data_IF_646891834350
#
_entry.id   IF_646891834350
#
_cell.length_a   1.000
_cell.length_b   1.000
_cell.length_c   1.000
_cell.angle_alpha   90.00
_cell.angle_beta   90.00
_cell.angle_gamma   90.00
#
_symmetry.space_group_name_H-M   'P 1'
#
loop_
_entity.id
_entity.type
_entity.pdbx_description
1 polymer ?
#
# COMPACT_ATOMS: atom_id res chain seq x y z
N UNK A 1 -34.99 -8.12 20.86
CA UNK A 1 -33.87 -8.31 20.81
C UNK A 1 -33.67 -7.00 20.45
N UNK A 2 -32.47 -6.74 20.63
CA UNK A 2 -31.60 -5.80 19.87
C UNK A 2 -31.04 -6.11 18.44
N UNK A 3 -31.37 -5.28 17.53
CA UNK A 3 -31.06 -6.10 15.81
C UNK A 3 -29.98 -7.17 15.15
N UNK A 4 -28.55 -6.78 15.73
CA UNK A 4 -27.20 -6.99 16.24
C UNK A 4 -26.96 -8.51 17.11
N UNK A 5 -27.73 -8.84 17.70
CA UNK A 5 -28.17 -10.15 18.04
C UNK A 5 -28.66 -10.68 17.32
N UNK A 6 -30.08 -10.82 16.55
CA UNK A 6 -30.82 -11.02 15.75
C UNK A 6 -29.76 -11.69 14.70
N UNK A 7 -28.90 -10.83 14.30
CA UNK A 7 -27.89 -10.99 13.51
C UNK A 7 -27.12 -12.45 13.67
N UNK A 8 -26.32 -12.11 14.56
CA UNK A 8 -25.24 -13.07 15.18
C UNK A 8 -26.28 -14.33 15.13
N UNK A 9 -27.67 -14.64 15.71
CA UNK A 9 -27.89 -15.41 16.28
C UNK A 9 -28.62 -16.08 14.28
N UNK A 10 -28.82 -15.65 13.18
CA UNK A 10 -28.92 -15.81 11.82
C UNK A 10 -27.75 -16.46 11.23
N UNK A 11 -26.41 -15.97 11.74
CA UNK A 11 -25.33 -16.14 11.32
C UNK A 11 -24.95 -18.21 11.92
N UNK A 12 -24.60 -17.93 13.07
CA UNK A 12 -24.81 -18.73 14.01
C UNK A 12 -25.57 -20.25 13.34
N UNK A 13 -27.13 -20.22 13.16
CA UNK A 13 -27.67 -20.73 12.79
C UNK A 13 -27.68 -21.15 11.49
N UNK A 14 -27.20 -20.68 10.55
CA UNK A 14 -26.54 -20.87 9.23
C UNK A 14 -25.17 -21.83 9.31
N UNK A 15 -24.50 -21.53 10.23
CA UNK A 15 -23.33 -22.19 10.63
C UNK A 15 -23.83 -23.40 10.97
N UNK A 16 -24.43 -23.68 11.50
CA UNK A 16 -25.49 -24.99 12.48
C UNK A 16 -25.85 -25.71 11.15
N UNK A 17 -26.46 -25.17 9.89
CA UNK A 17 -26.72 -25.82 8.73
C UNK A 17 -28.10 -25.58 8.60
N UNK A 18 -28.68 -24.86 8.80
CA UNK A 18 -30.01 -24.70 8.82
C UNK A 18 -30.33 -24.11 7.41
N UNK A 19 -31.44 -24.58 6.77
CA UNK A 19 -31.77 -23.82 4.97
C UNK A 19 -31.85 -21.95 5.67
N UNK A 20 -31.21 -21.51 4.26
CA UNK A 20 -31.43 -19.81 3.95
C UNK A 20 -32.86 -19.81 4.15
N UNK A 21 -33.61 -20.78 3.46
CA UNK A 21 -35.02 -20.18 3.06
C UNK A 21 -35.77 -20.26 4.01
N UNK A 22 -35.53 -21.04 5.70
CA UNK A 22 -36.48 -21.35 6.60
C UNK A 22 -35.61 -19.90 7.03
N UNK A 23 -34.76 -19.29 7.86
CA UNK A 23 -34.16 -17.85 7.92
C UNK A 23 -35.07 -16.75 7.75
N UNK A 24 -34.92 -16.95 6.19
CA UNK A 24 -35.74 -15.53 5.77
C UNK A 24 -36.60 -15.42 5.91
N UNK A 25 -37.72 -16.56 5.88
CA UNK A 25 -38.78 -16.78 6.00
C UNK A 25 -38.95 -16.20 7.87
N UNK A 26 -38.15 -16.70 8.40
CA UNK A 26 -38.10 -16.27 10.30
C UNK A 26 -37.76 -14.93 10.54
N UNK A 27 -37.15 -14.08 9.92
CA UNK A 27 -36.55 -12.95 9.93
C UNK A 27 -36.58 -11.88 9.43
N UNK A 28 -37.49 -12.14 8.17
CA UNK A 28 -37.40 -11.47 6.89
C UNK A 28 -37.72 -9.65 7.18
N UNK A 29 -38.09 -9.24 8.52
CA UNK A 29 -38.73 -7.85 8.49
C UNK A 29 -36.94 -7.20 9.02
N UNK A 30 -36.16 -7.93 10.09
CA UNK A 30 -34.89 -7.79 10.41
C UNK A 30 -33.69 -7.25 9.22
N UNK A 31 -34.11 -8.64 8.08
CA UNK A 31 -33.01 -8.83 7.22
C UNK A 31 -33.00 -7.81 6.40
N UNK A 32 -34.60 -7.23 5.56
CA UNK A 32 -34.68 -6.57 5.07
C UNK A 32 -34.45 -4.93 5.54
N UNK A 33 -33.43 -4.73 6.64
CA UNK A 33 -33.14 -3.53 7.51
C UNK A 33 -32.00 -3.57 7.38
N UNK A 34 -30.78 -4.56 7.21
CA UNK A 34 -29.56 -5.09 7.20
C UNK A 34 -28.81 -4.19 6.12
N UNK A 35 -27.28 -3.25 6.57
CA UNK A 35 -26.53 -3.02 5.18
C UNK A 35 -25.53 -3.54 5.40
N UNK A 36 -25.18 -3.62 4.56
CA UNK A 36 -23.59 -4.22 4.29
C UNK A 36 -22.18 -4.39 5.12
N UNK A 37 -22.36 -2.92 5.75
CA UNK A 37 -21.13 -2.59 6.59
C UNK A 37 -21.77 -3.06 8.17
N UNK A 38 -23.28 -3.49 8.56
CA UNK A 38 -23.67 -3.52 9.42
C UNK A 38 -22.98 -5.43 9.83
N UNK A 39 -23.57 -6.23 8.01
CA UNK A 39 -23.06 -7.47 8.36
C UNK A 39 -21.30 -7.36 8.78
N UNK A 40 -20.46 -6.89 7.65
CA UNK A 40 -19.05 -6.92 8.09
C UNK A 40 -18.71 -6.83 9.31
N UNK A 41 -19.83 -5.69 10.20
CA UNK A 41 -18.96 -5.51 11.77
C UNK A 41 -19.14 -7.03 12.75
N UNK A 42 -20.64 -7.31 12.56
CA UNK A 42 -21.42 -8.67 13.13
C UNK A 42 -20.19 -9.67 12.97
N UNK A 43 -19.72 -9.86 12.01
CA UNK A 43 -18.41 -11.03 11.52
C UNK A 43 -17.62 -10.89 11.85
N UNK A 44 -16.82 -9.48 12.06
CA UNK A 44 -15.79 -9.03 12.68
C UNK A 44 -15.83 -9.32 14.08
N UNK A 45 -17.04 -9.15 14.97
CA UNK A 45 -17.31 -9.13 16.46
C UNK A 45 -17.72 -10.76 16.29
N UNK A 46 -18.23 -11.76 15.78
CA UNK A 46 -17.84 -13.02 16.03
C UNK A 46 -16.78 -13.87 15.84
N UNK A 47 -15.51 -13.42 15.04
CA UNK A 47 -14.40 -13.98 15.50
C UNK A 47 -14.15 -13.48 16.46
N UNK A 48 -13.71 -12.11 17.30
CA UNK A 48 -13.38 -11.78 18.57
C UNK A 48 -14.17 -12.54 19.78
N UNK A 49 -15.32 -12.98 19.49
CA UNK A 49 -16.11 -13.84 20.39
C UNK A 49 -15.37 -15.74 20.18
N UNK A 50 -14.56 -15.90 18.72
CA UNK A 50 -14.08 -16.65 18.93
C UNK A 50 -14.22 -17.76 17.98
N UNK A 51 -15.32 -17.59 16.86
CA UNK A 51 -15.58 -17.98 15.76
C UNK A 51 -14.08 -18.17 14.87
N UNK A 52 -13.72 -19.21 13.90
CA UNK A 52 -12.65 -19.18 13.48
C UNK A 52 -12.62 -18.42 11.65
N UNK A 53 -11.97 -17.51 10.88
CA UNK A 53 -12.05 -16.69 10.24
C UNK A 53 -12.26 -17.69 9.14
N UNK A 54 -11.62 -18.52 9.04
CA UNK A 54 -12.24 -19.73 8.15
C UNK A 54 -13.86 -20.09 7.94
N UNK A 55 -13.89 -20.23 9.26
CA UNK A 55 -15.49 -20.83 9.16
C UNK A 55 -16.58 -19.73 8.52
N UNK A 56 -16.50 -18.05 9.08
CA UNK A 56 -16.70 -17.13 7.98
C UNK A 56 -16.94 -17.02 6.75
N UNK A 57 -15.96 -17.24 6.07
CA UNK A 57 -15.06 -17.49 5.17
C UNK A 57 -16.13 -18.73 3.76
N UNK A 58 -16.17 -19.51 4.92
CA UNK A 58 -16.99 -21.00 4.42
C UNK A 58 -18.77 -20.53 3.95
N UNK A 59 -18.82 -20.22 5.01
CA UNK A 59 -20.26 -19.44 4.81
C UNK A 59 -20.91 -17.93 4.24
N UNK A 60 -20.29 -17.16 3.35
CA UNK A 60 -20.06 -16.00 3.11
C UNK A 60 -20.85 -16.06 1.63
N UNK A 61 -20.98 -17.03 0.89
CA UNK A 61 -21.85 -17.52 -0.04
C UNK A 61 -23.06 -17.93 0.56
N UNK A 62 -23.45 -18.43 1.49
CA UNK A 62 -24.71 -18.53 2.29
C UNK A 62 -24.90 -17.28 2.64
N UNK A 63 -24.22 -16.49 3.55
CA UNK A 63 -24.67 -15.45 4.44
C UNK A 63 -25.21 -14.29 3.13
N UNK A 64 -24.48 -14.56 1.83
CA UNK A 64 -24.71 -13.56 0.59
C UNK A 64 -26.19 -13.79 0.25
N UNK A 65 -26.49 -15.86 -0.06
CA UNK A 65 -28.04 -15.83 0.07
C UNK A 65 -28.90 -14.92 0.38
N UNK A 66 -28.82 -15.42 1.91
CA UNK A 66 -29.56 -14.67 3.07
C UNK A 66 -29.67 -13.24 2.67
N UNK A 67 -28.77 -12.25 2.42
CA UNK A 67 -29.44 -11.01 2.36
C UNK A 67 -29.14 -10.68 1.13
N UNK A 68 -29.45 -11.07 0.41
CA UNK A 68 -29.15 -11.05 -1.48
C UNK A 68 -30.81 -9.91 -1.83
N UNK A 69 -31.39 -10.05 -0.98
CA UNK A 69 -32.61 -8.47 -1.59
C UNK A 69 -32.63 -7.95 -0.62
N UNK A 70 -31.70 -7.59 0.45
CA UNK A 70 -31.58 -6.45 1.32
C UNK A 70 -29.75 -5.72 0.59
N UNK A 71 -29.32 -6.62 0.41
CA UNK A 71 -27.79 -6.13 -0.78
C UNK A 71 -28.82 -5.34 -1.58
N UNK A 72 -29.69 -5.59 -2.36
CA UNK A 72 -29.99 -4.83 -3.69
C UNK A 72 -30.39 -3.22 -3.34
N UNK A 73 -29.49 -2.64 -3.05
CA UNK A 73 -29.78 -1.22 -3.03
C UNK A 73 -29.84 -0.40 -4.11
N UNK A 74 -30.67 1.06 -4.32
CA UNK A 74 -31.00 1.56 -5.60
C UNK A 74 -29.36 1.70 -6.28
N UNK A 75 -28.86 1.41 -7.08
CA UNK A 75 -27.29 1.64 -7.73
C UNK A 75 -26.58 2.79 -7.68
N UNK A 76 -26.17 3.02 -6.14
CA UNK A 76 -25.30 4.29 -5.93
C UNK A 76 -24.57 4.04 -7.22
N UNK A 77 -24.77 5.02 -8.31
CA UNK A 77 -23.31 5.12 -9.14
C UNK A 77 -22.59 6.52 -8.77
N UNK A 78 -21.34 5.89 -8.63
CA UNK A 78 -20.44 7.38 -8.52
C UNK A 78 -20.28 7.98 -9.89
N UNK A 79 -19.89 9.39 -9.62
CA UNK A 79 -19.17 10.13 -10.89
C UNK A 79 -18.03 9.13 -11.42
N UNK A 80 -17.71 9.28 -12.82
CA UNK A 80 -17.07 8.27 -13.51
C UNK A 80 -15.38 8.82 -12.90
N UNK A 81 -15.41 9.73 -12.18
CA UNK A 81 -13.57 9.83 -11.39
C UNK A 81 -13.60 9.17 -10.81
N UNK A 82 -14.90 8.71 -10.13
CA UNK A 82 -14.56 8.21 -8.78
C UNK A 82 -13.89 6.59 -8.60
N UNK A 83 -12.67 6.14 -7.63
CA UNK A 83 -12.22 5.30 -7.54
C UNK A 83 -13.54 4.03 -7.44
N UNK A 84 -14.37 3.94 -6.76
CA UNK A 84 -15.36 2.81 -7.26
C UNK A 84 -16.16 2.56 -8.31
N UNK A 85 -16.10 3.85 -9.36
CA UNK A 85 -16.79 3.74 -10.38
C UNK A 85 -15.87 3.13 -11.55
N UNK A 86 -14.33 3.12 -11.17
CA UNK A 86 -13.16 2.77 -11.99
C UNK A 86 -13.01 1.44 -11.88
N UNK A 87 -13.62 1.12 -10.75
CA UNK A 87 -13.42 -0.63 -10.03
C UNK A 87 -14.48 -1.31 -10.73
N UNK A 88 -16.04 -0.69 -10.51
CA UNK A 88 -16.70 -1.11 -10.96
C UNK A 88 -16.63 -1.37 -13.04
N UNK A 89 -16.16 -0.54 -13.69
CA UNK A 89 -16.50 -0.64 -15.12
C UNK A 89 -15.05 -1.46 -15.34
N UNK A 90 -13.93 -1.39 -14.47
CA UNK A 90 -13.25 -2.45 -14.88
C UNK A 90 -13.57 -4.36 -14.49
N UNK A 91 -14.73 -4.71 -13.81
CA UNK A 91 -14.84 -5.86 -13.90
C UNK A 91 -15.33 -6.23 -14.92
N UNK A 92 -16.01 -5.53 -15.52
CA UNK A 92 -16.47 -5.27 -16.65
C UNK A 92 -15.89 -5.78 -17.97
N UNK A 93 -14.79 -5.32 -17.58
CA UNK A 93 -13.57 -5.39 -19.00
C UNK A 93 -12.85 -6.52 -18.55
N UNK A 94 -12.84 -7.19 -17.02
CA UNK A 94 -11.78 -8.48 -16.20
C UNK A 94 -12.99 -9.44 -17.12
N UNK A 95 -14.16 -9.61 -16.58
CA UNK A 95 -14.71 -10.57 -17.00
C UNK A 95 -15.07 -10.69 -18.74
N UNK A 96 -14.76 -9.50 -19.49
CA UNK A 96 -14.25 -9.79 -20.79
C UNK A 96 -13.49 -10.53 -21.38
N UNK A 97 -12.74 -10.14 -20.86
CA UNK A 97 -10.90 -11.33 -20.97
C UNK A 97 -11.35 -13.05 -20.76
N UNK A 98 -12.10 -13.36 -20.05
CA UNK A 98 -12.02 -14.55 -19.36
C UNK A 98 -13.38 -14.96 -19.77
N UNK A 99 -14.03 -14.69 -20.36
CA UNK A 99 -16.02 -15.14 -21.03
C UNK A 99 -15.43 -16.28 -21.87
N UNK A 100 -14.95 -15.83 -23.10
CA UNK A 100 -14.50 -16.61 -24.08
C UNK A 100 -13.84 -17.63 -23.87
N UNK A 101 -13.14 -17.33 -23.19
CA UNK A 101 -11.44 -18.42 -22.75
C UNK A 101 -10.41 -18.38 -24.08
N UNK A 102 -10.49 -16.98 -24.87
CA UNK A 102 -9.67 -16.89 -25.71
C UNK A 102 -8.13 -16.87 -25.36
N UNK A 103 -7.16 -17.60 -26.18
CA UNK A 103 -5.99 -17.16 -26.02
C UNK A 103 -5.20 -15.68 -26.00
N UNK A 104 -5.64 -15.18 -26.86
CA UNK A 104 -5.14 -13.76 -26.97
C UNK A 104 -5.92 -12.88 -25.64
N UNK A 105 -7.06 -12.42 -25.59
CA UNK A 105 -7.33 -12.39 -24.36
C UNK A 105 -6.77 -12.60 -23.50
N UNK A 106 -6.70 -13.75 -22.74
CA UNK A 106 -5.96 -14.53 -21.39
C UNK A 106 -4.62 -14.25 -21.45
N UNK A 107 -4.17 -13.61 -22.84
CA UNK A 107 -2.81 -13.19 -22.50
C UNK A 107 -2.49 -11.53 -21.96
N UNK A 108 -3.42 -11.57 -21.96
CA UNK A 108 -3.68 -9.88 -21.36
C UNK A 108 -4.79 -9.92 -19.33
N UNK A 109 -4.64 -10.44 -19.02
CA UNK A 109 -4.88 -11.04 -17.73
C UNK A 109 -3.85 -10.63 -16.72
N UNK A 110 -2.62 -10.69 -16.94
CA UNK A 110 -1.36 -10.16 -16.24
C UNK A 110 -1.55 -8.40 -16.53
N UNK A 111 -2.37 -7.91 -17.40
CA UNK A 111 -2.63 -6.17 -16.95
C UNK A 111 -3.72 -6.06 -16.04
N UNK A 112 -4.50 -6.76 -15.42
CA UNK A 112 -5.64 -7.08 -14.44
C UNK A 112 -4.80 -6.91 -13.32
N UNK A 113 -3.64 -7.25 -12.88
CA UNK A 113 -2.84 -6.93 -11.84
C UNK A 113 -2.95 -5.93 -11.19
N UNK A 114 -3.20 -4.69 -12.11
CA UNK A 114 -3.44 -2.99 -11.30
C UNK A 114 -4.40 -2.83 -10.67
N UNK A 115 -5.46 -3.58 -11.09
CA UNK A 115 -7.05 -3.87 -10.65
C UNK A 115 -7.03 -4.14 -9.26
N UNK A 116 -6.21 -5.14 -8.44
CA UNK A 116 -5.95 -6.19 -7.17
C UNK A 116 -5.38 -5.11 -6.44
N UNK A 117 -4.04 -4.38 -7.26
CA UNK A 117 -2.99 -3.59 -6.42
C UNK A 117 -3.69 -2.39 -6.05
N UNK A 118 -4.47 -1.82 -6.77
CA UNK A 118 -5.02 -0.94 -6.15
C UNK A 118 -6.03 -0.99 -5.21
N UNK A 119 -7.03 -1.99 -5.04
CA UNK A 119 -7.76 -2.76 -3.94
C UNK A 119 -7.08 -2.68 -2.66
N UNK A 120 -5.98 -3.76 -2.84
CA UNK A 120 -5.60 -4.40 -2.14
C UNK A 120 -4.28 -3.19 -1.00
N UNK A 121 -3.63 -2.20 -1.98
CA UNK A 121 -2.64 -1.28 -1.22
C UNK A 121 -3.18 -0.47 -1.23
N UNK A 122 -4.09 0.03 -1.53
CA UNK A 122 -5.13 1.70 -1.26
C UNK A 122 -6.72 1.75 -0.70
N UNK A 123 -7.38 0.86 -1.69
CA UNK A 123 -8.46 0.39 -1.02
C UNK A 123 -9.12 0.08 0.82
N UNK A 124 -8.19 -0.88 0.61
CA UNK A 124 -8.17 -2.31 1.83
C UNK A 124 -7.54 -1.52 2.77
N UNK A 125 -6.39 -0.84 3.09
CA UNK A 125 -6.31 -0.11 4.26
C UNK A 125 -7.39 1.40 4.72
N UNK A 126 -7.96 1.78 3.24
CA UNK A 126 -8.77 2.81 4.10
C UNK A 126 -9.84 2.13 4.69
N UNK A 127 -10.22 1.05 4.09
CA UNK A 127 -11.11 0.67 4.57
C UNK A 127 -10.80 -0.32 6.54
N UNK A 128 -9.95 -0.58 6.68
CA UNK A 128 -9.33 -1.11 7.72
C UNK A 128 -8.85 0.09 8.53
N UNK A 129 -8.30 1.12 8.47
CA UNK A 129 -8.49 2.29 8.96
C UNK A 129 -10.04 2.97 9.69
N UNK A 130 -10.78 2.68 9.22
CA UNK A 130 -12.11 2.70 9.48
C UNK A 130 -12.97 1.75 10.06
N UNK A 131 -12.04 0.59 10.49
CA UNK A 131 -12.57 -0.59 11.36
C UNK A 131 -12.92 -1.63 10.34
N UNK A 132 -13.40 -1.83 9.65
CA UNK A 132 -13.61 -2.97 8.43
C UNK A 132 -12.19 -3.72 8.05
N UNK A 133 -11.60 -4.61 8.99
CA UNK A 133 -10.98 -5.71 8.90
C UNK A 133 -11.05 -6.86 7.60
N UNK A 134 -12.31 -7.80 8.26
CA UNK A 134 -12.59 -8.96 7.65
C UNK A 134 -12.53 -8.73 6.12
N UNK A 135 -13.63 -8.19 5.14
CA UNK A 135 -13.75 -8.15 4.01
C UNK A 135 -12.13 -7.92 3.42
N UNK A 136 -11.96 -6.85 3.79
CA UNK A 136 -10.26 -6.80 3.10
C UNK A 136 -9.48 -8.46 2.61
N UNK A 137 -9.29 -8.93 4.18
CA UNK A 137 -8.47 -10.39 4.40
C UNK A 137 -9.18 -11.08 3.41
N UNK A 138 -10.92 -11.32 3.53
CA UNK A 138 -11.77 -12.06 2.69
C UNK A 138 -10.61 -11.82 1.06
N UNK A 139 -11.24 -10.76 0.47
CA UNK A 139 -10.91 -10.51 -1.11
C UNK A 139 -9.22 -10.82 -0.69
N UNK A 140 -8.48 -10.54 -0.21
CA UNK A 140 -6.99 -10.85 -0.65
C UNK A 140 -7.03 -11.98 -0.61
N UNK A 141 -7.24 -12.73 0.16
CA UNK A 141 -7.36 -14.47 -0.27
C UNK A 141 -7.98 -15.25 -1.27
N UNK A 142 -8.67 -14.57 -2.17
CA UNK A 142 -9.77 -14.74 -3.11
C UNK A 142 -8.84 -14.12 -4.47
N UNK A 143 -8.34 -12.96 -4.35
CA UNK A 143 -7.04 -12.17 -5.22
C UNK A 143 -5.82 -13.73 -5.25
N UNK A 144 -5.41 -14.29 -4.10
CA UNK A 144 -4.29 -14.70 -4.41
C UNK A 144 -4.82 -16.40 -4.95
N UNK A 145 -6.41 -16.68 -4.91
CA UNK A 145 -6.90 -17.27 -5.63
C UNK A 145 -6.56 -17.87 -6.88
N UNK A 146 -6.89 -16.55 -7.32
CA UNK A 146 -7.22 -15.80 -9.36
C UNK A 146 -5.61 -15.92 -9.18
N UNK A 147 -4.84 -15.67 -9.09
CA UNK A 147 -3.41 -15.21 -9.10
C UNK A 147 -2.80 -16.78 -9.34
N UNK A 148 -2.97 -17.34 -8.75
CA UNK A 148 -2.44 -18.77 -8.56
C UNK A 148 -3.15 -19.83 -9.57
N UNK A 149 -4.41 -19.61 -9.99
CA UNK A 149 -5.30 -19.89 -11.06
C UNK A 149 -4.89 -19.25 -12.60
N UNK A 150 -4.67 -18.11 -12.29
CA UNK A 150 -3.83 -17.95 -13.64
C UNK A 150 -2.47 -18.13 -13.71
N UNK A 151 -1.57 -18.64 -12.58
CA UNK A 151 0.07 -18.83 -13.30
C UNK A 151 -0.33 -20.17 -13.82
N UNK A 152 -0.91 -21.10 -12.95
CA UNK A 152 -1.45 -22.80 -13.51
C UNK A 152 -2.04 -23.00 -15.12
N UNK A 153 -2.80 -21.93 -15.38
CA UNK A 153 -3.47 -21.81 -16.94
C UNK A 153 -4.74 -22.35 -16.30
N UNK A 154 -5.18 -22.77 -15.66
CA UNK A 154 -6.20 -23.41 -15.15
C UNK A 154 -7.74 -22.16 -15.55
N UNK A 155 -8.33 -22.05 -16.51
CA UNK A 155 -9.10 -21.02 -16.50
C UNK A 155 -10.18 -21.26 -16.33
N UNK A 156 -10.59 -22.82 -16.17
CA UNK A 156 -11.40 -23.57 -16.53
C UNK A 156 -13.12 -22.95 -15.34
N UNK A 157 -12.75 -22.37 -14.22
CA UNK A 157 -13.41 -22.15 -13.39
C UNK A 157 -13.22 -20.58 -12.91
N UNK A 158 -12.28 -20.01 -13.91
CA UNK A 158 -11.53 -18.61 -13.52
C UNK A 158 -13.23 -17.92 -13.66
N UNK A 159 -13.85 -17.89 -14.79
CA UNK A 159 -15.24 -16.90 -15.05
C UNK A 159 -15.96 -16.52 -13.88
N UNK A 160 -16.29 -18.13 -12.87
CA UNK A 160 -17.38 -18.24 -11.87
C UNK A 160 -16.78 -17.73 -10.95
N UNK A 161 -15.78 -17.99 -10.13
CA UNK A 161 -14.70 -16.96 -9.04
C UNK A 161 -14.77 -15.83 -9.34
N UNK A 162 -14.18 -15.33 -10.52
CA UNK A 162 -14.24 -13.69 -11.03
C UNK A 162 -15.71 -13.56 -10.99
N UNK A 163 -17.13 -14.02 -11.25
CA UNK A 163 -17.93 -13.61 -11.33
C UNK A 163 -18.52 -13.51 -9.48
N UNK A 164 -18.76 -14.37 -8.93
CA UNK A 164 -18.27 -14.83 -7.21
C UNK A 164 -17.99 -13.44 -6.64
N UNK A 165 -16.70 -13.47 -7.09
CA UNK A 165 -15.97 -12.22 -6.20
C UNK A 165 -16.04 -10.98 -6.33
N UNK A 166 -16.30 -10.70 -7.66
CA UNK A 166 -17.11 -8.94 -8.40
C UNK A 166 -18.38 -8.57 -7.70
N UNK A 167 -18.80 -10.14 -7.78
CA UNK A 167 -20.81 -9.92 -6.94
C UNK A 167 -20.26 -9.61 -5.50
N UNK A 168 -19.46 -9.73 -4.72
CA UNK A 168 -19.00 -9.29 -3.10
C UNK A 168 -18.81 -8.16 -3.25
N UNK A 169 -17.89 -8.01 -3.97
CA UNK A 169 -17.36 -6.46 -4.29
C UNK A 169 -18.51 -5.43 -4.68
N UNK A 170 -19.14 -5.42 -5.39
CA UNK A 170 -20.00 -4.73 -5.90
C UNK A 170 -20.84 -4.55 -4.53
N UNK A 171 -21.77 -5.41 -3.93
CA UNK A 171 -22.92 -5.72 -2.88
C UNK A 171 -22.24 -5.36 -1.74
N UNK A 172 -20.92 -5.53 -1.21
CA UNK A 172 -20.62 -5.58 -0.03
C UNK A 172 -19.26 -4.58 0.76
N UNK A 173 -18.71 -5.02 -0.13
CA UNK A 173 -17.25 -4.55 0.15
C UNK A 173 -17.38 -2.42 -0.45
N UNK A 174 -17.74 -2.76 -1.94
CA UNK A 174 -17.98 -0.97 -2.23
C UNK A 174 -19.07 -0.33 -1.39
N UNK A 175 -20.35 -0.68 -1.21
CA UNK A 175 -21.20 0.23 -0.81
C UNK A 175 -20.56 0.21 0.62
N UNK A 176 -19.84 -0.73 1.28
CA UNK A 176 -18.90 -0.35 2.80
C UNK A 176 -18.03 1.00 2.41
N UNK A 177 -17.64 0.79 1.54
CA UNK A 177 -16.49 1.86 1.40
C UNK A 177 -16.89 2.89 1.34
N UNK A 178 -18.11 2.83 0.13
CA UNK A 178 -19.12 4.22 0.40
C UNK A 178 -19.62 5.00 1.65
N UNK A 179 -19.96 4.35 2.38
CA UNK A 179 -20.60 4.25 4.11
C UNK A 179 -19.66 4.65 4.72
N UNK A 180 -18.28 4.17 4.67
CA UNK A 180 -17.20 4.66 5.73
C UNK A 180 -16.34 5.76 5.31
N UNK A 181 -15.93 5.98 4.07
CA UNK A 181 -14.65 6.42 3.76
C UNK A 181 -15.03 8.22 3.47
N UNK A 182 -14.31 8.96 3.99
CA UNK A 182 -14.94 10.53 3.72
C UNK A 182 -14.68 11.08 1.88
N UNK A 183 -15.11 12.50 1.74
CA UNK A 183 -15.17 12.56 0.82
C UNK A 183 -14.08 13.06 0.02
N UNK A 184 -13.39 13.63 1.69
CA UNK A 184 -12.02 13.70 1.36
C UNK A 184 -10.43 12.53 1.04
N UNK A 185 -10.85 11.87 1.66
CA UNK A 185 -10.48 10.69 1.50
C UNK A 185 -10.39 9.90 0.07
N UNK A 186 -11.55 10.14 -0.23
CA UNK A 186 -11.26 9.42 -1.57
C UNK A 186 -10.70 10.13 -2.70
N UNK A 187 -10.29 11.88 -2.47
CA UNK A 187 -9.54 12.34 -3.14
C UNK A 187 -8.33 11.90 -3.04
N UNK A 188 -7.77 11.47 -2.01
CA UNK A 188 -6.27 10.66 -1.52
C UNK A 188 -6.36 8.94 -2.42
N UNK A 189 -7.29 8.43 -2.08
CA UNK A 189 -7.65 7.02 -2.83
C UNK A 189 -7.43 7.50 -3.96
N UNK A 190 -8.34 8.65 -4.50
CA UNK A 190 -7.88 8.85 -6.42
C UNK A 190 -6.48 8.93 -6.91
N UNK A 191 -5.63 9.80 -5.91
CA UNK A 191 -4.22 10.17 -5.96
C UNK A 191 -3.27 8.85 -6.05
N UNK A 192 -3.34 8.20 -5.27
CA UNK A 192 -2.69 6.36 -5.10
C UNK A 192 -3.34 5.84 -6.15
N UNK A 193 -4.19 5.57 -6.53
CA UNK A 193 -5.08 5.01 -7.70
C UNK A 193 -3.88 5.34 -8.97
N UNK A 194 -3.75 6.89 -9.37
CA UNK A 194 -3.33 7.12 -10.27
C UNK A 194 -2.05 7.30 -10.12
N UNK A 195 -0.82 6.68 -9.00
CA UNK A 195 0.28 6.26 -8.67
C UNK A 195 0.90 5.11 -9.60
N UNK A 196 -0.92 3.87 -8.76
CA UNK A 196 -0.36 2.76 -9.40
C UNK A 196 -0.52 2.26 -10.95
N UNK A 197 -1.85 3.23 -11.36
CA UNK A 197 -2.65 2.88 -13.05
C UNK A 197 -3.39 2.01 -13.22
N UNK A 198 -4.03 2.09 -14.33
CA UNK A 198 -4.99 1.34 -15.32
C UNK A 198 -4.55 0.40 -15.99
N UNK A 199 -5.42 -0.34 -15.70
CA UNK A 199 -5.37 -1.21 -17.38
C UNK A 199 -5.95 -1.07 -18.64
N UNK A 200 -7.81 -0.65 -17.98
CA UNK A 200 -8.52 -1.02 -19.17
C UNK A 200 -8.83 0.50 -19.91
N UNK A 201 -8.46 1.37 -19.07
CA UNK A 201 -9.14 2.93 -19.60
C UNK A 201 -8.03 4.02 -19.26
N UNK A 202 -8.19 5.02 -18.90
CA UNK A 202 -7.55 5.93 -18.36
C UNK A 202 -9.01 6.87 -17.71
N UNK A 203 -8.85 6.97 -16.25
CA UNK A 203 -10.30 7.76 -16.08
C UNK A 203 -9.91 9.05 -15.99
N UNK A 204 -11.36 9.80 -16.17
CA UNK A 204 -11.25 11.45 -15.80
C UNK A 204 -10.63 11.78 -14.64
N UNK A 205 -10.16 13.02 -14.70
CA UNK A 205 -9.56 13.73 -13.48
C UNK A 205 -10.71 13.76 -12.49
N UNK A 206 -10.41 13.86 -11.38
CA UNK A 206 -11.16 14.13 -10.50
C UNK A 206 -11.41 15.87 -10.37
N UNK A 207 -12.60 16.20 -9.92
CA UNK A 207 -13.18 17.46 -10.22
C UNK A 207 -12.02 18.02 -8.64
N UNK A 208 -11.75 19.88 -8.87
CA UNK A 208 -11.29 19.87 -7.87
C UNK A 208 -11.67 19.91 -6.29
N UNK A 209 -10.53 19.56 -5.68
CA UNK A 209 -11.30 18.90 -3.73
C UNK A 209 -11.69 20.12 -3.27
N UNK A 210 -12.64 20.45 -2.78
CA UNK A 210 -13.63 21.51 -1.83
C UNK A 210 -12.94 20.76 -0.50
N UNK A 211 -11.79 20.69 -0.30
CA UNK A 211 -10.88 20.58 0.96
C UNK A 211 -11.18 21.81 1.80
N UNK A 212 -11.88 21.52 3.45
CA UNK A 212 -11.28 22.25 4.43
C UNK A 212 -9.78 21.94 5.01
N UNK A 213 -9.02 22.78 5.93
CA UNK A 213 -7.71 22.56 6.22
C UNK A 213 -7.97 21.21 7.44
N UNK A 214 -7.71 20.07 6.97
CA UNK A 214 -7.16 19.16 8.14
C UNK A 214 -6.68 19.45 9.17
N UNK A 215 -7.11 18.99 10.29
CA UNK A 215 -6.26 19.29 11.51
C UNK A 215 -5.43 18.46 11.48
N UNK A 216 -4.03 18.57 11.03
CA UNK A 216 -2.23 17.90 11.51
C UNK A 216 -2.01 18.07 13.12
N UNK A 217 -1.83 16.71 13.33
CA UNK A 217 -0.85 16.38 14.67
C UNK A 217 0.30 17.76 14.40
N UNK A 218 0.09 18.69 15.56
CA UNK A 218 1.57 19.72 15.88
C UNK A 218 2.45 18.89 16.03
N UNK A 219 4.23 19.11 15.26
CA UNK A 219 5.29 18.53 15.72
C UNK A 219 5.93 17.44 14.59
N UNK A 220 5.22 16.94 13.44
CA UNK A 220 5.11 16.25 12.54
C UNK A 220 6.02 16.41 11.75
N UNK A 221 7.22 16.30 10.86
CA UNK A 221 8.21 16.48 9.50
C UNK A 221 6.70 15.90 8.66
N UNK A 222 6.24 16.45 7.78
CA UNK A 222 5.58 16.00 6.51
C UNK A 222 6.11 16.00 5.35
N UNK A 223 6.30 14.56 4.76
CA UNK A 223 6.53 14.28 3.34
C UNK A 223 5.23 13.66 2.32
N UNK A 224 5.89 13.92 1.04
CA UNK A 224 4.48 13.64 0.23
C UNK A 224 3.82 12.27 0.27
N UNK A 225 4.82 11.07 1.39
CA UNK A 225 3.92 9.92 1.68
C UNK A 225 3.94 9.65 2.94
N UNK A 226 3.53 10.64 3.74
CA UNK A 226 3.61 10.43 5.38
C UNK A 226 4.74 11.39 6.15
N UNK A 227 4.55 10.95 7.44
CA UNK A 227 5.18 11.54 7.88
C UNK A 227 6.26 11.20 9.36
N UNK A 228 6.59 11.92 9.61
CA UNK A 228 7.58 11.06 11.29
C UNK A 228 7.64 12.24 12.40
N UNK A 229 7.89 12.39 13.24
CA UNK A 229 8.27 13.06 14.21
C UNK A 229 9.90 13.37 14.17
N UNK A 230 10.37 14.05 14.75
CA UNK A 230 11.99 14.59 14.93
C UNK A 230 12.54 13.10 15.50
N UNK A 231 12.26 12.45 16.66
CA UNK A 231 12.80 11.41 17.02
C UNK A 231 12.55 10.08 16.21
N UNK A 232 11.75 9.70 15.78
CA UNK A 232 11.62 8.59 14.85
C UNK A 232 12.00 8.76 13.36
N UNK A 233 12.47 10.21 12.61
CA UNK A 233 13.42 10.35 11.60
C UNK A 233 14.81 10.19 12.11
N UNK A 234 15.47 10.53 13.48
CA UNK A 234 16.29 10.30 14.27
C UNK A 234 16.69 9.17 13.92
N UNK A 235 15.34 8.17 15.03
CA UNK A 235 15.95 6.84 15.15
C UNK A 235 16.24 6.20 13.58
N UNK A 236 15.40 6.51 12.71
CA UNK A 236 15.54 5.81 11.44
C UNK A 236 16.82 5.60 10.35
N UNK A 237 17.48 7.16 10.68
CA UNK A 237 18.60 7.67 9.99
C UNK A 237 19.90 6.90 10.84
N UNK A 238 19.59 6.95 12.13
CA UNK A 238 20.58 5.96 13.19
C UNK A 238 20.94 4.62 12.93
N UNK A 239 19.73 3.81 12.44
CA UNK A 239 19.29 2.34 12.26
C UNK A 239 20.10 1.97 10.92
N UNK A 240 19.87 2.82 9.95
CA UNK A 240 20.11 2.58 8.55
C UNK A 240 21.45 1.90 8.21
N UNK A 241 21.79 0.56 7.83
CA UNK A 241 23.01 -0.39 7.30
C UNK A 241 23.89 0.48 6.65
N UNK A 242 24.21 1.47 6.96
CA UNK A 242 24.73 2.93 6.06
C UNK A 242 25.19 3.99 7.20
N UNK A 243 26.26 4.90 7.19
CA UNK A 243 26.55 6.01 7.68
C UNK A 243 26.19 7.03 6.53
N UNK A 244 25.61 8.41 7.14
CA UNK A 244 25.50 9.06 6.52
C UNK A 244 25.63 10.22 7.14
N UNK A 245 26.57 10.84 5.39
CA UNK A 245 27.09 12.52 6.14
C UNK A 245 26.29 13.61 4.98
N UNK A 246 25.84 14.48 5.15
CA UNK A 246 25.07 15.39 4.22
C UNK A 246 25.62 16.92 4.30
N UNK A 247 26.23 17.51 3.10
CA UNK A 247 26.76 18.55 3.11
C UNK A 247 25.81 19.32 2.16
N UNK A 248 25.39 20.91 2.81
CA UNK A 248 24.59 21.97 1.62
C UNK A 248 25.23 22.34 0.74
N UNK A 249 23.85 23.21 -0.11
CA UNK A 249 24.38 24.06 -1.39
C UNK A 249 25.53 24.99 -1.24
N UNK A 250 25.86 24.89 -0.08
CA UNK A 250 26.90 26.11 0.27
C UNK A 250 28.21 25.37 0.59
N UNK A 251 28.78 24.04 0.95
CA UNK A 251 29.16 22.92 1.00
C UNK A 251 29.79 23.05 2.46
N UNK A 252 28.52 23.35 3.11
CA UNK A 252 28.42 23.06 4.59
C UNK A 252 28.56 21.86 5.22
N UNK A 253 28.68 21.21 5.96
CA UNK A 253 28.69 20.14 6.77
C UNK A 253 27.47 20.33 7.81
N UNK A 254 26.36 20.03 7.35
CA UNK A 254 25.23 20.02 8.36
C UNK A 254 24.08 18.74 9.00
N UNK A 255 24.71 17.71 8.44
CA UNK A 255 24.52 16.59 9.44
C UNK A 255 25.21 15.61 9.23
N UNK A 256 25.15 14.26 9.97
CA UNK A 256 25.79 12.72 9.85
C UNK A 256 24.88 11.75 10.86
N UNK A 257 24.95 11.21 9.58
CA UNK A 257 24.17 9.64 11.12
C UNK A 257 25.40 9.67 11.91
N UNK A 258 24.73 8.97 13.28
CA UNK A 258 25.32 8.04 14.83
C UNK A 258 24.92 7.02 14.74
N UNK A 259 25.22 5.99 13.75
CA UNK A 259 25.07 4.75 13.56
C UNK A 259 25.83 4.27 14.47
N UNK A 260 25.60 2.62 15.26
CA UNK A 260 26.57 1.98 16.15
C UNK A 260 28.18 1.91 15.54
N UNK A 261 27.70 1.75 14.57
CA UNK A 261 29.05 0.72 13.26
C UNK A 261 29.56 1.61 13.21
N UNK A 262 29.63 3.35 12.88
CA UNK A 262 30.48 4.43 11.68
C UNK A 262 31.55 3.58 11.84
N UNK A 263 32.04 3.79 10.04
CA UNK A 263 33.34 3.45 9.88
C UNK A 263 33.87 4.42 9.88
N UNK A 264 33.83 5.82 9.53
CA UNK A 264 34.08 7.05 9.64
C UNK A 264 33.67 7.91 10.90
N UNK A 265 34.56 7.74 11.75
CA UNK A 265 34.21 9.07 13.34
C UNK A 265 34.19 10.34 12.55
N UNK A 266 32.75 11.09 13.20
CA UNK A 266 32.56 12.06 13.15
C UNK A 266 32.49 13.11 14.43
N UNK A 267 33.18 14.24 14.56
CA UNK A 267 32.60 14.95 15.75
C UNK A 267 31.63 16.26 15.58
N UNK A 268 30.56 16.79 16.64
CA UNK A 268 30.16 17.45 16.23
C UNK A 268 30.54 18.85 15.75
N UNK A 269 31.66 19.01 16.27
CA UNK A 269 32.76 20.09 15.96
C UNK A 269 33.11 19.86 14.62
N UNK A 270 32.25 18.96 13.35
CA UNK A 270 32.18 19.28 11.99
C UNK A 270 31.36 19.74 11.04
N UNK A 271 29.75 20.17 12.40
CA UNK A 271 28.63 20.72 12.12
C UNK A 271 29.23 21.76 11.57
N UNK A 272 28.43 22.48 10.72
CA UNK A 272 29.03 24.08 10.33
C UNK A 272 30.60 24.53 9.55
N UNK A 273 30.92 23.37 9.41
CA UNK A 273 32.49 23.28 8.72
C UNK A 273 32.29 23.19 7.34
N UNK A 274 33.49 24.20 6.20
CA UNK A 274 33.20 23.55 4.94
C UNK A 274 33.92 21.95 4.85
N UNK A 275 33.21 21.58 3.72
CA UNK A 275 33.64 20.12 3.68
C UNK A 275 35.31 20.03 3.02
N UNK A 276 35.76 21.26 2.44
CA UNK A 276 37.31 20.69 2.09
C UNK A 276 38.05 20.84 3.57
N UNK A 277 37.55 21.75 4.61
CA UNK A 277 38.54 21.76 5.95
C UNK A 277 38.51 20.36 6.50
N UNK A 278 37.34 19.49 6.19
CA UNK A 278 37.53 18.27 6.59
C UNK A 278 38.34 16.98 6.03
N UNK A 279 39.03 17.51 4.77
CA UNK A 279 39.77 16.66 4.00
C UNK A 279 41.23 17.27 4.19
N UNK A 280 42.14 16.13 4.41
CA UNK A 280 43.57 16.63 3.97
C UNK A 280 43.90 17.08 2.76
N UNK A 281 44.65 18.27 2.58
CA UNK A 281 45.23 19.69 1.51
C UNK A 281 45.65 18.34 0.17
N UNK A 282 45.79 17.14 0.34
CA UNK A 282 46.08 16.55 -1.16
C UNK A 282 44.82 16.06 -1.90
N UNK A 283 44.08 16.02 -1.20
CA UNK A 283 42.53 15.51 -1.42
C UNK A 283 41.61 16.61 -2.02
N UNK A 284 41.59 17.85 -1.52
CA UNK A 284 40.46 18.86 -1.60
C UNK A 284 40.29 19.04 -2.83
N UNK A 285 41.37 19.31 -4.02
CA UNK A 285 40.55 19.43 -5.73
C UNK A 285 40.30 18.65 -6.21
N UNK A 286 40.23 16.97 -5.60
CA UNK A 286 39.28 15.68 -5.86
C UNK A 286 37.58 16.16 -5.14
N UNK A 287 37.38 16.91 -4.01
CA UNK A 287 36.39 17.02 -3.53
C UNK A 287 35.46 18.35 -3.99
N UNK A 288 36.37 19.36 -4.73
CA UNK A 288 35.85 20.45 -5.37
C UNK A 288 35.36 20.22 -6.47
N UNK A 289 35.84 19.09 -7.62
CA UNK A 289 35.99 18.93 -8.69
C UNK A 289 34.43 17.84 -8.45
N UNK A 290 34.15 17.30 -7.36
CA UNK A 290 33.05 16.12 -7.28
C UNK A 290 31.90 17.35 -7.48
N UNK A 291 31.70 17.82 -5.86
CA UNK A 291 31.21 19.09 -5.85
C UNK A 291 30.52 19.74 -7.10
N UNK A 292 31.57 20.34 -7.78
CA UNK A 292 31.85 20.96 -8.99
C UNK A 292 30.85 20.14 -10.15
N UNK A 293 31.31 19.00 -10.43
CA UNK A 293 30.27 18.31 -11.35
C UNK A 293 28.94 17.80 -10.96
N UNK A 294 28.47 17.71 -9.60
CA UNK A 294 27.61 17.67 -9.18
C UNK A 294 26.63 19.07 -9.36
N UNK A 295 27.01 20.36 -8.68
CA UNK A 295 26.00 21.73 -9.18
C UNK A 295 26.20 21.80 -10.95
N UNK A 296 27.15 21.24 -11.44
CA UNK A 296 26.74 21.44 -13.09
C UNK A 296 25.85 19.83 -13.90
N UNK A 297 25.15 19.14 -12.68
CA UNK A 297 24.62 18.08 -13.69
C UNK A 297 25.58 17.10 -14.58
N UNK A 298 26.86 17.33 -13.99
CA UNK A 298 27.72 16.61 -15.06
C UNK A 298 28.21 14.90 -14.28
N UNK A 299 28.06 14.85 -13.27
CA UNK A 299 27.80 13.60 -12.43
C UNK A 299 26.58 13.53 -11.91
N UNK A 300 26.26 12.51 -11.39
CA UNK A 300 24.91 12.01 -10.54
C UNK A 300 25.64 11.02 -9.50
N UNK A 301 26.79 10.36 -9.49
CA UNK A 301 27.40 9.57 -8.59
C UNK A 301 28.48 9.91 -8.28
N UNK A 302 29.50 9.82 -7.27
CA UNK A 302 30.70 9.41 -7.52
C UNK A 302 31.21 8.84 -6.34
N UNK A 303 32.08 7.89 -6.73
CA UNK A 303 32.08 6.33 -6.03
C UNK A 303 33.73 5.84 -5.55
N UNK A 304 33.88 5.11 -4.78
CA UNK A 304 35.09 4.85 -4.34
C UNK A 304 34.76 3.51 -3.69
N UNK A 305 36.08 2.71 -3.60
CA UNK A 305 35.80 1.60 -2.41
C UNK A 305 37.22 1.22 -2.10
N UNK A 306 37.92 1.14 -0.18
CA UNK A 306 39.13 0.72 0.28
C UNK A 306 38.43 -0.69 0.73
N UNK A 307 39.57 -1.38 0.88
CA UNK A 307 39.79 -1.99 2.20
C UNK A 307 40.47 -1.50 3.33
N UNK A 308 39.66 -1.45 4.72
CA UNK A 308 39.62 -0.70 5.84
C UNK A 308 39.50 -1.89 7.14
N UNK A 309 41.11 -1.97 7.87
CA UNK A 309 40.70 -3.09 9.14
C UNK A 309 40.25 -4.04 8.69
N UNK A 310 40.21 -5.02 7.59
CA UNK A 310 39.50 -6.29 7.07
C UNK A 310 38.63 -5.81 6.55
N UNK A 311 37.49 -4.48 6.58
CA UNK A 311 36.28 -4.39 6.17
C UNK A 311 36.65 -3.93 4.40
N UNK A 312 35.78 -4.47 3.77
CA UNK A 312 35.65 -3.63 2.15
C UNK A 312 34.64 -2.58 2.32
N UNK A 313 34.80 -1.54 2.32
CA UNK A 313 34.58 0.18 2.46
C UNK A 313 33.87 0.56 1.45
N UNK A 314 32.86 0.70 1.02
CA UNK A 314 32.34 1.25 -0.34
C UNK A 314 31.57 2.70 -0.06
N UNK A 315 32.17 3.65 -0.46
CA UNK A 315 31.62 4.94 -0.39
C UNK A 315 30.87 5.70 -1.38
N UNK A 316 29.80 6.19 -1.45
CA UNK A 316 29.32 7.01 -2.98
C UNK A 316 28.73 8.09 -1.94
N UNK A 317 29.02 9.60 -3.40
CA UNK A 317 28.46 10.24 -2.93
C UNK A 317 27.21 10.67 -4.01
N UNK A 318 26.20 11.40 -3.71
CA UNK A 318 25.19 11.72 -4.38
C UNK A 318 24.65 13.16 -4.79
N UNK A 319 24.31 14.25 -5.37
CA UNK A 319 23.68 15.13 -5.34
C UNK A 319 22.07 15.15 -4.87
N UNK A 320 22.16 16.33 -4.63
CA UNK A 320 20.72 16.27 -4.01
C UNK A 320 20.01 17.41 -4.53
N UNK A 321 19.03 17.32 -5.44
CA UNK A 321 18.36 18.59 -6.00
C UNK A 321 16.34 18.76 -5.73
N UNK A 322 15.98 19.93 -5.68
CA UNK A 322 14.91 20.32 -5.01
C UNK A 322 13.71 19.60 -6.62
N UNK A 323 12.56 19.94 -6.35
CA UNK A 323 11.37 19.80 -7.65
C UNK A 323 11.75 20.02 -8.88
N UNK A 324 12.03 21.58 -8.40
CA UNK A 324 12.56 22.68 -9.68
C UNK A 324 14.00 22.34 -10.31
N UNK A 325 15.09 21.17 -9.95
CA UNK A 325 16.05 20.95 -10.45
C UNK A 325 17.36 21.70 -10.17
N UNK A 326 16.75 22.50 -8.63
CA UNK A 326 17.98 23.37 -7.71
C UNK A 326 18.99 22.63 -7.26
N UNK A 327 19.95 22.57 -7.18
CA UNK A 327 20.89 21.92 -6.16
C UNK A 327 20.51 22.73 -4.33
N UNK A 328 20.43 21.32 -3.89
CA UNK A 328 20.25 21.50 -2.74
C UNK A 328 22.12 20.94 -1.78
N UNK A 329 22.37 20.46 -2.23
CA UNK A 329 23.64 19.70 -1.44
C UNK A 329 24.03 18.10 -1.77
N UNK A 330 24.90 17.65 -1.34
CA UNK A 330 25.26 16.16 -1.33
C UNK A 330 25.47 15.37 -0.40
N UNK A 331 24.74 14.10 -0.29
CA UNK A 331 25.30 13.41 0.82
C UNK A 331 26.45 12.05 0.22
N UNK A 332 26.97 12.43 1.21
CA UNK A 332 28.08 10.83 1.24
C UNK A 332 27.40 9.39 2.21
N UNK A 333 27.30 8.74 1.54
CA UNK A 333 26.95 7.22 2.23
C UNK A 333 28.33 6.44 2.07
N UNK A 334 28.23 5.60 3.34
CA UNK A 334 29.68 4.66 3.56
C UNK A 334 28.94 3.53 4.00
N UNK A 335 28.95 2.03 3.35
CA UNK A 335 28.66 1.01 3.42
C UNK A 335 30.05 -0.01 4.27
N UNK A 336 30.30 -0.65 4.96
CA UNK A 336 31.00 -2.17 4.59
C UNK A 336 29.87 -3.01 3.87
N UNK A 337 30.40 -4.08 2.94
CA UNK A 337 29.77 -4.60 1.61
C UNK A 337 30.56 -5.97 2.33
N UNK A 338 30.96 -6.13 2.91
CA UNK A 338 32.11 -7.09 3.46
C UNK A 338 30.91 -8.61 3.30
N UNK A 339 29.79 -8.59 4.33
CA UNK A 339 29.07 -9.61 4.34
C UNK A 339 28.26 -9.31 3.58
N UNK A 340 27.89 -8.60 2.73
CA UNK A 340 26.75 -8.59 1.27
C UNK A 340 27.57 -9.40 0.16
N UNK A 341 28.83 -9.31 0.13
CA UNK A 341 29.79 -9.87 -1.17
C UNK A 341 29.82 -11.32 -0.59
N UNK A 342 29.20 -12.00 0.56
CA UNK A 342 29.49 -13.35 1.07
C UNK A 342 28.01 -14.05 0.58
N UNK A 343 27.14 -13.17 0.75
CA UNK A 343 25.46 -13.68 0.16
C UNK A 343 25.43 -14.65 -1.02
N UNK A 344 25.47 -15.70 -1.06
CA UNK A 344 25.05 -16.82 -2.39
C UNK A 344 23.76 -17.58 -2.07
N UNK A 345 23.45 -17.85 -3.37
CA UNK A 345 21.63 -18.58 -3.62
C UNK A 345 20.65 -17.61 -3.17
N UNK A 346 19.80 -18.02 -2.32
CA UNK A 346 18.54 -17.42 -1.64
C UNK A 346 17.68 -17.85 -0.32
N UNK A 347 17.86 -16.77 0.30
CA UNK A 347 17.10 -16.33 1.82
C UNK A 347 15.44 -16.27 1.67
N UNK A 348 14.63 -17.07 1.43
CA UNK A 348 13.15 -16.45 0.93
C UNK A 348 12.09 -16.45 2.46
N UNK A 349 12.98 -17.08 3.68
CA UNK A 349 12.03 -17.17 5.02
C UNK A 349 12.95 -16.98 6.00
N UNK A 350 12.47 -16.40 6.82
CA UNK A 350 13.30 -16.83 8.41
C UNK A 350 14.09 -17.90 8.70
N UNK A 351 14.76 -17.95 9.63
CA UNK A 351 15.95 -19.19 9.64
C UNK A 351 15.20 -20.59 9.61
#
# INVERSE_FOLDING_TARGET
MEKKEILKEIIKRLHQGERPEDLIKEFQKEIETITPAEIARIEQELIEEGMKPEEIRRFCDVHLAVFRESLKRPGISPPEWHPIAILLKEHECIISLVRDLDPEKLSRLKETEKHYLREENVLFPYLEKHGIVQPPKIMWAEHDEIRRREKEKDFRALPDLLMSHFYKENNILFPTALDVITDEEWYEVREEFDGIGYFAFNPPPPPPAKIGPGTKPVGMIDLPTGGFSKEELEAILNTLPIDITFVDKDDTVRYFSQSKDRIFVRSRAIIGRKVQNCHPQKSVHLVNRILEDFRNKKRSVAEFWLNLGGKLVYIRYFPLYDKDGGYLGCIEVTQDITRIKQIEGEKRLLD
#
